data_IF_016810606657
#
_entry.id   IF_016810606657
#
_cell.length_a   1.000
_cell.length_b   1.000
_cell.length_c   1.000
_cell.angle_alpha   90.00
_cell.angle_beta   90.00
_cell.angle_gamma   90.00
#
_symmetry.space_group_name_H-M   'P 1'
#
loop_
_entity.id
_entity.type
_entity.pdbx_description
1 polymer ?
#
# COMPACT_ATOMS: atom_id res chain seq x y z
N UNK A 1 4.54 -9.91 28.77
CA UNK A 1 4.79 -10.71 27.21
C UNK A 1 3.79 -10.02 26.72
N UNK A 2 3.95 -9.17 25.72
CA UNK A 2 3.50 -9.20 24.69
C UNK A 2 3.25 -9.84 23.58
N UNK A 3 2.09 -10.64 23.04
CA UNK A 3 2.08 -11.14 21.84
C UNK A 3 2.43 -10.29 20.73
N UNK A 4 3.67 -10.09 20.58
CA UNK A 4 3.62 -9.64 18.49
C UNK A 4 3.28 -10.72 17.46
N UNK A 5 1.98 -10.40 17.72
CA UNK A 5 1.11 -10.91 16.40
C UNK A 5 0.58 -9.50 15.59
N UNK A 6 1.64 -8.67 15.09
CA UNK A 6 1.32 -7.60 14.25
C UNK A 6 1.95 -7.98 13.34
N UNK A 7 0.54 -8.31 12.10
CA UNK A 7 1.50 -8.52 10.75
C UNK A 7 1.56 -7.52 10.08
N UNK A 8 2.48 -7.40 9.25
CA UNK A 8 2.74 -6.09 7.87
C UNK A 8 2.09 -6.18 7.36
N UNK A 9 0.59 -5.64 6.33
CA UNK A 9 0.40 -5.64 5.23
C UNK A 9 0.70 -4.51 3.88
N UNK A 10 1.40 -5.04 2.76
CA UNK A 10 1.33 -4.42 1.85
C UNK A 10 0.66 -4.43 0.94
N UNK A 11 -0.14 -3.35 0.26
CA UNK A 11 -1.22 -3.24 -0.48
C UNK A 11 -0.51 -2.44 -1.98
N UNK A 12 -0.19 -3.33 -3.18
CA UNK A 12 -0.22 -2.28 -4.42
C UNK A 12 -1.52 -1.85 -4.77
N UNK A 13 -1.06 -0.76 -5.46
CA UNK A 13 -2.32 -0.43 -6.29
C UNK A 13 -1.43 0.64 -7.87
N UNK A 14 -2.81 0.36 -8.50
CA UNK A 14 -2.26 0.70 -9.94
C UNK A 14 -3.79 1.69 -10.03
N UNK A 15 -3.20 2.97 -10.22
CA UNK A 15 -3.76 4.36 -10.33
C UNK A 15 -4.10 4.92 -11.93
N UNK A 16 -5.65 4.54 -11.87
CA UNK A 16 -6.10 4.64 -13.40
C UNK A 16 -6.61 5.98 -13.61
N UNK A 17 -6.17 7.00 -14.23
CA UNK A 17 -7.15 8.19 -14.37
C UNK A 17 -8.45 7.90 -15.27
N UNK A 18 -9.85 8.18 -14.58
CA UNK A 18 -10.60 8.36 -15.06
C UNK A 18 -11.26 10.14 -16.23
N UNK A 19 -12.43 10.08 -16.39
CA UNK A 19 -12.31 11.23 -17.53
C UNK A 19 -13.16 12.38 -16.69
N UNK A 20 -12.90 12.33 -15.03
CA UNK A 20 -13.54 12.99 -13.86
C UNK A 20 -12.09 13.60 -12.92
N UNK A 21 -11.36 13.28 -13.66
CA UNK A 21 -9.95 14.05 -13.09
C UNK A 21 -9.94 13.18 -11.75
N UNK A 22 -10.20 11.98 -11.93
CA UNK A 22 -9.87 11.31 -10.18
C UNK A 22 -9.26 9.93 -10.59
N UNK A 23 -8.44 8.89 -10.27
CA UNK A 23 -8.12 7.90 -10.08
C UNK A 23 -8.86 6.35 -9.40
N UNK A 24 -9.38 5.54 -10.48
CA UNK A 24 -9.28 4.23 -10.21
C UNK A 24 -8.63 3.48 -9.21
N UNK A 25 -8.72 3.41 -8.21
CA UNK A 25 -7.93 2.27 -7.28
C UNK A 25 -7.88 0.89 -7.51
N UNK A 26 -7.22 0.40 -8.60
CA UNK A 26 -6.87 -1.33 -8.51
C UNK A 26 -6.15 -1.62 -8.28
N UNK A 27 -6.19 -2.91 -6.47
CA UNK A 27 -5.61 -2.97 -6.00
C UNK A 27 -4.96 -4.40 -7.13
N UNK A 28 -3.41 -5.02 -7.42
CA UNK A 28 -3.05 -5.56 -7.94
C UNK A 28 -2.41 -7.03 -7.20
N UNK A 29 -2.12 -6.26 -6.02
CA UNK A 29 -1.27 -7.22 -5.15
C UNK A 29 -1.61 -7.24 -3.82
N UNK A 30 -1.66 -8.16 -3.02
CA UNK A 30 -1.44 -8.12 -1.80
C UNK A 30 -0.71 -8.58 -0.97
N UNK A 31 0.21 -8.91 -0.36
CA UNK A 31 1.21 -9.66 0.75
C UNK A 31 0.81 -8.70 2.12
N UNK A 32 1.11 -10.09 3.10
CA UNK A 32 1.40 -10.22 4.37
C UNK A 32 2.76 -11.00 5.10
N UNK A 33 3.18 -10.20 6.20
CA UNK A 33 4.31 -11.07 6.95
C UNK A 33 3.91 -11.10 8.18
N UNK A 34 3.94 -12.02 8.55
CA UNK A 34 4.34 -12.14 9.76
C UNK A 34 5.40 -12.91 10.84
N UNK A 35 5.65 -12.23 11.77
CA UNK A 35 6.84 -12.46 12.48
C UNK A 35 8.21 -12.28 11.56
N UNK A 36 7.79 -11.11 10.49
CA UNK A 36 9.32 -11.23 9.80
C UNK A 36 10.13 -9.90 9.99
N UNK A 37 11.59 -10.05 10.36
CA UNK A 37 12.13 -8.64 10.54
C UNK A 37 12.11 -7.93 9.57
N UNK A 38 12.62 -6.73 10.04
CA UNK A 38 12.19 -5.31 9.53
C UNK A 38 13.05 -5.58 8.42
N UNK A 39 14.62 -5.94 8.12
CA UNK A 39 15.15 -6.31 6.89
C UNK A 39 14.45 -6.70 6.18
N UNK A 40 14.12 -7.84 6.03
CA UNK A 40 13.49 -9.07 5.24
C UNK A 40 12.06 -7.85 4.24
N UNK A 41 11.46 -7.26 5.25
CA UNK A 41 10.13 -6.48 4.79
C UNK A 41 10.64 -5.55 4.17
N UNK A 42 11.73 -4.51 4.32
CA UNK A 42 12.08 -3.61 3.84
C UNK A 42 12.94 -4.04 2.28
N UNK A 43 13.26 -4.85 2.23
CA UNK A 43 14.17 -6.03 0.82
C UNK A 43 12.71 -6.18 0.37
N UNK A 44 11.79 -6.63 0.27
CA UNK A 44 10.65 -7.23 0.05
C UNK A 44 9.83 -5.76 -0.83
N UNK A 45 9.59 -5.11 0.04
CA UNK A 45 9.58 -3.50 -0.44
C UNK A 45 10.02 -2.66 -1.99
N UNK A 46 11.33 -3.08 -1.54
CA UNK A 46 12.00 -2.64 -3.03
C UNK A 46 12.29 -3.55 -4.45
N UNK A 47 11.81 -5.16 -4.15
CA UNK A 47 11.70 -6.35 -4.49
C UNK A 47 10.15 -5.74 -5.52
N UNK A 48 9.53 -5.63 -4.78
CA UNK A 48 7.75 -5.13 -5.20
C UNK A 48 7.85 -3.56 -6.41
N UNK A 49 8.65 -2.75 -5.59
CA UNK A 49 8.94 -1.34 -6.41
C UNK A 49 9.39 -1.17 -7.87
N UNK A 50 10.62 -1.85 -8.03
CA UNK A 50 11.22 -2.67 -9.16
C UNK A 50 10.87 -3.46 -10.10
N UNK A 51 9.45 -4.48 -9.25
CA UNK A 51 8.83 -5.43 -9.84
C UNK A 51 7.90 -5.04 -10.36
N UNK A 52 7.08 -4.11 -9.86
CA UNK A 52 6.06 -3.35 -10.65
C UNK A 52 6.03 -2.23 -10.90
N UNK A 53 7.11 -1.44 -11.28
CA UNK A 53 7.61 -0.31 -11.65
C UNK A 53 7.12 0.83 -10.69
N UNK A 54 6.97 0.68 -9.35
CA UNK A 54 5.93 1.23 -8.72
C UNK A 54 7.08 3.08 -8.59
N UNK A 55 5.63 3.88 -8.66
CA UNK A 55 6.07 5.56 -8.19
C UNK A 55 6.36 5.75 -6.71
N UNK A 56 5.59 5.03 -6.08
CA UNK A 56 5.56 5.89 -4.71
C UNK A 56 5.35 4.55 -3.76
N UNK A 57 5.81 4.93 -2.20
CA UNK A 57 5.84 3.61 -1.22
C UNK A 57 5.34 4.88 -0.37
N UNK A 58 4.26 4.26 0.29
CA UNK A 58 3.31 4.74 1.58
C UNK A 58 3.53 4.11 2.60
N UNK A 59 4.03 4.69 3.72
CA UNK A 59 4.90 4.06 4.42
C UNK A 59 4.14 4.24 6.00
N UNK A 60 3.71 3.24 6.86
CA UNK A 60 3.53 3.94 8.63
C UNK A 60 4.42 4.36 9.49
N UNK A 61 4.96 5.36 9.46
CA UNK A 61 6.22 5.17 10.06
C UNK A 61 6.04 5.40 11.98
N UNK A 62 5.65 4.82 12.31
CA UNK A 62 5.07 4.35 13.92
C UNK A 62 5.21 2.85 14.04
N UNK A 63 5.96 2.54 15.36
CA UNK A 63 6.53 1.51 16.13
C UNK A 63 7.63 1.06 14.89
N UNK A 64 6.84 -0.41 14.51
CA UNK A 64 8.06 -1.48 13.52
C UNK A 64 8.43 -0.48 12.46
N UNK A 65 7.31 0.30 11.65
CA UNK A 65 7.56 1.08 10.62
C UNK A 65 8.96 1.58 10.31
N UNK A 66 9.42 2.53 11.85
CA UNK A 66 10.29 3.14 11.42
C UNK A 66 11.86 2.43 11.37
N UNK A 67 11.26 1.27 11.64
CA UNK A 67 12.79 -0.06 11.84
C UNK A 67 12.67 -0.16 9.94
N UNK A 68 11.53 -0.63 9.53
CA UNK A 68 11.43 -1.13 8.28
C UNK A 68 12.19 0.91 7.67
N UNK A 69 11.95 1.37 7.65
CA UNK A 69 12.41 2.86 7.19
C UNK A 69 13.95 2.99 6.93
N UNK A 70 14.55 2.57 8.33
CA UNK A 70 15.95 2.31 8.57
C UNK A 70 16.84 1.50 7.77
N UNK A 71 16.20 0.48 7.14
CA UNK A 71 16.61 -0.44 6.10
C UNK A 71 16.20 0.06 4.51
N UNK A 72 15.04 0.60 4.47
CA UNK A 72 14.91 1.30 3.20
C UNK A 72 15.84 2.01 2.61
N UNK A 73 16.34 2.97 3.59
CA UNK A 73 17.52 4.34 3.69
C UNK A 73 19.08 3.54 3.33
N UNK A 74 19.20 2.04 3.22
CA UNK A 74 20.21 1.96 3.07
C UNK A 74 20.33 1.11 1.41
N UNK A 75 21.48 1.02 0.97
CA UNK A 75 21.78 0.13 -0.21
C UNK A 75 21.03 -1.84 0.58
N UNK A 76 20.28 -2.41 -0.18
CA UNK A 76 20.27 -3.28 -0.50
C UNK A 76 20.94 -4.34 -1.25
N UNK A 77 21.81 -5.23 -1.01
CA UNK A 77 21.95 -6.66 -1.59
C UNK A 77 21.05 -7.18 -1.37
N UNK A 78 20.95 -8.27 -2.81
CA UNK A 78 20.05 -9.40 -2.85
C UNK A 78 20.80 -10.35 -3.97
N UNK A 79 21.16 -11.39 -2.85
CA UNK A 79 22.22 -12.26 -3.28
C UNK A 79 21.36 -13.38 -4.58
N UNK A 80 19.89 -13.22 -4.06
CA UNK A 80 18.97 -14.80 -4.67
C UNK A 80 18.50 -14.18 -6.24
N UNK A 81 18.24 -12.47 -6.47
CA UNK A 81 18.57 -12.05 -7.40
C UNK A 81 19.51 -11.44 -8.09
N UNK A 82 20.83 -11.44 -7.44
CA UNK A 82 21.67 -11.09 -8.15
C UNK A 82 21.57 -9.39 -8.32
N UNK A 83 21.02 -9.11 -7.62
CA UNK A 83 20.96 -7.32 -7.59
C UNK A 83 21.42 -6.66 -6.36
N UNK A 84 21.17 -5.40 -6.72
CA UNK A 84 21.75 -4.54 -5.66
C UNK A 84 20.11 -3.06 -5.80
N UNK A 85 19.92 -3.14 -4.75
CA UNK A 85 18.45 -2.12 -4.69
C UNK A 85 19.00 -0.68 -3.94
N UNK A 86 18.93 0.50 -4.56
CA UNK A 86 19.31 1.83 -4.18
C UNK A 86 18.62 1.89 -2.63
N UNK A 87 18.98 3.25 -1.94
CA UNK A 87 18.58 3.06 -0.53
C UNK A 87 17.09 4.60 -1.54
N UNK A 88 16.05 4.26 -0.39
CA UNK A 88 14.67 5.08 -0.61
C UNK A 88 14.74 5.52 0.33
N UNK A 89 14.21 7.08 0.35
CA UNK A 89 14.17 8.19 1.11
C UNK A 89 12.72 8.64 1.46
N UNK A 90 12.38 9.60 2.29
CA UNK A 90 11.00 10.03 2.75
C UNK A 90 11.03 11.60 1.89
N UNK A 91 10.22 12.08 1.72
CA UNK A 91 10.15 13.31 0.82
C UNK A 91 9.09 14.42 1.53
N UNK A 92 7.94 14.04 2.24
CA UNK A 92 7.14 14.49 2.99
C UNK A 92 7.51 14.62 4.53
N UNK A 93 8.82 14.91 4.93
CA UNK A 93 9.36 14.37 6.31
C UNK A 93 10.54 14.81 6.62
N UNK A 94 10.88 16.13 6.94
CA UNK A 94 12.38 16.52 7.20
C UNK A 94 12.95 15.66 8.26
N UNK A 95 12.34 15.27 9.01
CA UNK A 95 12.90 14.49 9.80
C UNK A 95 13.24 13.16 9.77
N UNK A 96 12.46 12.78 9.16
CA UNK A 96 12.83 11.28 8.47
C UNK A 96 13.56 11.29 7.44
N UNK A 97 13.93 12.15 6.69
CA UNK A 97 14.56 12.71 5.11
C UNK A 97 16.18 12.64 5.64
N UNK A 98 16.20 13.65 6.88
CA UNK A 98 17.56 13.92 7.66
C UNK A 98 18.39 12.38 7.55
N UNK A 99 17.35 11.35 8.22
CA UNK A 99 17.93 9.85 8.97
C UNK A 99 19.05 9.38 7.64
N UNK A 100 18.34 9.46 6.08
CA UNK A 100 19.08 8.98 4.96
C UNK A 100 19.65 9.73 4.88
N UNK A 101 21.29 8.77 4.82
CA UNK A 101 22.57 9.57 4.79
C UNK A 101 23.03 9.05 3.10
N UNK A 102 21.92 8.44 2.85
CA UNK A 102 22.47 8.23 1.22
C UNK A 102 22.41 8.96 -0.03
N UNK A 103 23.38 9.68 -0.52
CA UNK A 103 23.59 11.05 -1.35
C UNK A 103 22.44 10.81 -2.36
N UNK A 104 22.21 9.44 -3.04
CA UNK A 104 21.19 9.06 -4.37
C UNK A 104 20.65 8.10 -3.90
N UNK A 105 19.90 8.11 -2.95
CA UNK A 105 18.52 7.78 -2.30
C UNK A 105 17.27 8.68 -2.98
N UNK A 106 16.59 7.07 -3.78
CA UNK A 106 15.16 7.86 -4.44
C UNK A 106 14.32 8.74 -3.44
N UNK A 107 13.44 9.47 -3.62
CA UNK A 107 12.70 10.09 -2.88
C UNK A 107 11.55 9.62 -3.12
N UNK A 108 10.69 8.48 -2.75
CA UNK A 108 9.91 7.70 -3.28
C UNK A 108 8.56 7.17 -2.09
N UNK A 109 9.19 7.57 -0.67
CA UNK A 109 8.61 7.36 0.33
C UNK A 109 7.43 8.25 1.10
N UNK A 110 6.29 8.27 0.91
CA UNK A 110 5.47 8.78 2.14
C UNK A 110 5.40 8.19 3.28
N UNK A 111 5.60 9.45 4.02
CA UNK A 111 5.52 8.78 5.46
C UNK A 111 4.30 9.04 5.61
N UNK A 112 3.62 8.06 6.64
CA UNK A 112 2.12 8.42 7.63
C UNK A 112 2.91 8.41 8.52
N UNK A 113 2.23 9.30 9.84
CA UNK A 113 2.42 9.10 11.48
C UNK A 113 1.02 9.18 11.60
N UNK A 114 -0.06 7.94 11.43
CA UNK A 114 -0.79 7.99 12.19
C UNK A 114 -1.36 8.40 13.62
N UNK A 115 -2.04 9.43 13.50
CA UNK A 115 -2.94 9.85 14.43
C UNK A 115 -4.59 10.50 14.63
N UNK A 116 -5.40 10.85 15.97
CA UNK A 116 -6.85 10.52 15.68
C UNK A 116 -7.69 11.06 14.14
N UNK A 117 -7.07 12.16 14.03
CA UNK A 117 -7.20 13.27 13.00
C UNK A 117 -7.40 12.51 11.89
N UNK A 118 -6.22 12.26 11.13
CA UNK A 118 -5.51 11.39 10.04
C UNK A 118 -5.69 10.42 9.77
N UNK A 119 -6.11 9.38 11.00
CA UNK A 119 -7.05 7.89 10.57
C UNK A 119 -8.34 8.58 10.29
N UNK A 120 -9.03 9.34 10.93
CA UNK A 120 -10.46 9.56 10.55
C UNK A 120 -10.30 10.14 8.95
N UNK A 121 -9.42 10.85 8.92
CA UNK A 121 -9.54 11.54 7.22
C UNK A 121 -9.30 10.28 6.55
N UNK A 122 -8.73 9.22 6.45
CA UNK A 122 -8.05 7.62 5.96
C UNK A 122 -9.78 7.08 5.55
N UNK A 123 -10.16 7.06 6.77
CA UNK A 123 -11.46 5.93 6.62
C UNK A 123 -12.55 6.80 5.77
N UNK A 124 -12.50 8.50 5.98
CA UNK A 124 -13.76 8.84 5.52
C UNK A 124 -13.51 8.46 4.00
N UNK A 125 -12.56 9.28 3.54
CA UNK A 125 -11.50 9.09 1.89
C UNK A 125 -11.56 7.61 1.57
N UNK A 126 -11.57 6.73 2.13
CA UNK A 126 -11.78 5.37 1.71
C UNK A 126 -13.14 5.10 1.38
N UNK A 127 -14.53 5.54 2.83
CA UNK A 127 -15.27 5.13 2.17
C UNK A 127 -16.14 6.05 1.47
N UNK A 128 -15.41 7.09 1.21
CA UNK A 128 -16.08 7.93 0.01
C UNK A 128 -15.98 7.38 -1.50
N UNK A 129 -14.43 6.73 -1.58
CA UNK A 129 -13.94 5.93 -2.74
C UNK A 129 -14.42 4.94 -2.98
N UNK A 130 -15.49 3.59 -1.96
CA UNK A 130 -16.16 2.60 -2.01
C UNK A 130 -17.22 3.29 -2.43
N UNK A 131 -17.98 3.75 -2.29
CA UNK A 131 -19.03 4.23 -2.49
C UNK A 131 -19.63 4.96 -4.36
N UNK A 132 -18.17 5.65 -4.16
CA UNK A 132 -18.12 5.84 -6.06
C UNK A 132 -17.60 4.68 -6.84
N UNK A 133 -17.43 3.30 -6.18
CA UNK A 133 -16.75 2.24 -7.16
C UNK A 133 -15.63 2.81 -7.78
N UNK A 134 -15.00 3.14 -6.43
CA UNK A 134 -13.43 4.19 -7.49
C UNK A 134 -12.59 2.89 -6.89
N UNK A 135 -12.65 2.08 -5.83
CA UNK A 135 -11.93 1.04 -5.75
C UNK A 135 -12.33 -0.62 -6.24
N UNK A 136 -11.41 -1.11 -7.24
CA UNK A 136 -11.55 -2.24 -7.53
C UNK A 136 -10.47 -3.17 -6.96
N UNK A 137 -11.18 -4.16 -6.60
CA UNK A 137 -10.66 -5.44 -5.69
C UNK A 137 -10.42 -6.40 -6.51
N UNK A 138 -9.22 -7.30 -6.47
CA UNK A 138 -9.18 -8.64 -7.17
C UNK A 138 -10.32 -9.62 -7.21
N UNK A 139 -10.66 -10.10 -7.98
CA UNK A 139 -11.54 -11.15 -7.98
C UNK A 139 -11.36 -12.38 -7.16
N UNK A 140 -12.74 -13.00 -6.57
CA UNK A 140 -12.65 -13.97 -5.69
C UNK A 140 -11.51 -14.94 -5.80
N UNK A 141 -10.92 -16.09 -4.81
CA UNK A 141 -10.17 -16.94 -5.84
C UNK A 141 -10.39 -18.19 -6.54
N UNK A 142 -11.31 -18.49 -6.52
CA UNK A 142 -11.92 -19.72 -7.40
C UNK A 142 -12.32 -19.12 -8.84
N UNK A 143 -12.62 -17.87 -9.17
CA UNK A 143 -12.16 -17.14 -10.62
C UNK A 143 -10.75 -16.81 -10.84
N UNK A 144 -9.87 -16.31 -9.64
CA UNK A 144 -8.56 -16.17 -10.05
C UNK A 144 -8.16 -17.67 -10.44
N UNK A 145 -8.05 -18.63 -9.76
CA UNK A 145 -7.93 -19.65 -9.90
C UNK A 145 -8.36 -20.45 -11.24
N UNK A 146 -9.46 -20.10 -11.62
CA UNK A 146 -10.05 -20.41 -13.19
C UNK A 146 -8.69 -19.23 -14.35
N UNK A 147 -8.72 -18.21 -13.81
CA UNK A 147 -8.25 -17.48 -15.08
C UNK A 147 -7.06 -17.75 -14.81
N UNK A 148 -6.21 -18.32 -14.19
CA UNK A 148 -4.71 -18.71 -13.85
C UNK A 148 -4.43 -20.01 -14.79
N UNK A 149 -5.37 -20.67 -14.60
CA UNK A 149 -5.55 -22.03 -15.46
C UNK A 149 -5.33 -22.10 -16.64
N UNK A 150 -6.44 -21.00 -17.38
CA UNK A 150 -6.72 -20.16 -18.45
C UNK A 150 -5.52 -19.54 -19.28
N UNK A 151 -4.65 -18.98 -18.51
CA UNK A 151 -3.89 -17.80 -19.20
C UNK A 151 -2.79 -18.46 -18.95
N UNK A 152 -2.09 -19.53 -17.97
CA UNK A 152 -0.85 -20.03 -17.41
C UNK A 152 -0.88 -21.40 -17.28
N UNK A 153 0.21 -22.27 -17.49
CA UNK A 153 0.04 -23.57 -17.27
C UNK A 153 0.09 -24.09 -15.78
N UNK A 154 -0.66 -23.41 -14.86
CA UNK A 154 -1.24 -23.36 -13.29
C UNK A 154 -1.00 -24.33 -13.11
N UNK A 155 -1.93 -25.51 -13.50
CA UNK A 155 -2.07 -27.24 -13.01
C UNK A 155 -0.83 -27.57 -12.60
N UNK A 156 0.36 -27.22 -14.09
CA UNK A 156 1.40 -28.55 -14.12
C UNK A 156 2.21 -27.71 -12.99
N UNK A 157 1.93 -26.37 -12.68
CA UNK A 157 3.23 -25.51 -11.46
C UNK A 157 3.45 -26.55 -10.56
N UNK A 158 4.27 -26.31 -10.00
CA UNK A 158 4.74 -27.05 -8.34
C UNK A 158 4.32 -26.52 -7.79
N UNK A 159 3.78 -26.51 -6.23
CA UNK A 159 2.65 -26.25 -4.92
C UNK A 159 2.57 -24.77 -4.79
N UNK A 160 4.05 -24.91 -4.25
CA UNK A 160 4.30 -23.23 -4.12
C UNK A 160 4.33 -22.40 -4.80
N UNK A 161 4.69 -22.59 -6.03
CA UNK A 161 4.30 -21.49 -6.98
C UNK A 161 2.77 -21.45 -7.65
N UNK A 162 2.02 -22.19 -7.03
CA UNK A 162 0.49 -22.38 -7.22
C UNK A 162 0.05 -21.10 -5.84
N UNK A 163 1.07 -21.29 -5.02
CA UNK A 163 0.71 -20.95 -3.63
C UNK A 163 0.34 -19.61 -3.77
N UNK A 164 1.81 -19.05 -4.09
CA UNK A 164 1.98 -17.78 -4.67
C UNK A 164 1.36 -17.10 -5.63
N UNK A 165 1.21 -17.72 -6.05
CA UNK A 165 0.28 -17.07 -7.57
C UNK A 165 -1.33 -16.88 -6.86
N UNK A 166 -1.75 -17.72 -6.08
CA UNK A 166 -3.23 -17.61 -5.30
C UNK A 166 -3.37 -16.55 -4.55
N UNK A 167 -1.92 -16.24 -3.49
CA UNK A 167 -1.70 -15.14 -2.20
C UNK A 167 -2.54 -14.27 -2.49
N UNK A 168 -2.61 -13.24 -3.39
CA UNK A 168 -3.21 -12.00 -3.45
C UNK A 168 -4.80 -12.16 -3.37
N UNK A 169 -5.09 -13.30 -4.58
CA UNK A 169 -6.58 -13.30 -4.52
C UNK A 169 -7.24 -13.45 -2.74
N UNK A 170 -6.62 -14.62 -2.01
CA UNK A 170 -6.62 -14.84 -0.82
C UNK A 170 -6.89 -13.99 0.05
N UNK A 171 -5.52 -13.26 -0.46
CA UNK A 171 -5.13 -11.77 0.99
C UNK A 171 -6.74 -10.62 0.51
N UNK A 172 -6.83 -10.38 -0.51
CA UNK A 172 -8.10 -9.67 -1.05
C UNK A 172 -9.42 -10.50 -0.46
N UNK A 173 -9.58 -11.55 -0.60
CA UNK A 173 -11.23 -12.15 0.61
C UNK A 173 -10.69 -11.70 1.87
N UNK A 174 -9.45 -11.66 2.67
CA UNK A 174 -9.13 -11.46 3.80
C UNK A 174 -9.37 -9.93 4.05
N UNK A 175 -8.83 -9.44 3.43
CA UNK A 175 -9.18 -7.94 3.53
C UNK A 175 -10.86 -7.83 3.22
N UNK A 176 -11.45 -7.70 2.37
CA UNK A 176 -12.67 -7.73 2.37
C UNK A 176 -13.42 -8.01 3.83
N UNK A 177 -12.58 -9.40 4.27
CA UNK A 177 -13.22 -10.06 5.54
C UNK A 177 -12.90 -9.01 7.03
N UNK A 178 -12.28 -8.16 7.08
CA UNK A 178 -10.98 -7.22 7.88
C UNK A 178 -12.40 -6.30 7.53
N UNK A 179 -12.54 -5.49 6.23
CA UNK A 179 -14.12 -4.31 6.47
C UNK A 179 -15.24 -4.65 7.12
N UNK A 180 -15.76 -5.84 6.60
CA UNK A 180 -17.35 -5.98 7.25
C UNK A 180 -16.96 -6.14 8.32
N UNK A 181 -15.53 -6.65 9.10
CA UNK A 181 -16.08 -7.32 10.72
C UNK A 181 -15.39 -5.46 11.70
N UNK A 182 -14.93 -4.67 10.59
CA UNK A 182 -14.86 -3.62 11.50
C UNK A 182 -16.15 -2.41 11.74
N UNK A 183 -15.76 -2.62 13.55
CA UNK A 183 -17.40 -1.40 13.36
C UNK A 183 -16.37 -0.35 13.93
N UNK A 184 -17.27 0.78 13.65
CA UNK A 184 -17.31 2.04 13.79
C UNK A 184 -17.66 2.88 14.86
N UNK A 185 -16.91 3.43 15.53
CA UNK A 185 -17.43 4.31 16.77
C UNK A 185 -16.86 5.54 16.94
N UNK A 186 -17.97 6.54 16.74
CA UNK A 186 -17.90 8.01 17.01
C UNK A 186 -16.96 8.45 18.44
N UNK A 187 -15.86 8.96 18.60
CA UNK A 187 -15.31 9.48 19.80
C UNK A 187 -14.90 10.62 19.71
N UNK A 188 -15.46 11.65 20.30
CA UNK A 188 -14.87 13.21 20.41
C UNK A 188 -15.10 13.83 18.71
N UNK A 189 -16.00 13.41 18.17
CA UNK A 189 -16.17 13.63 16.73
C UNK A 189 -15.35 13.09 15.52
N UNK A 190 -14.26 12.13 15.82
CA UNK A 190 -13.74 11.57 15.23
C UNK A 190 -14.29 10.10 14.77
N UNK A 191 -14.03 9.21 13.67
CA UNK A 191 -13.95 7.95 13.57
C UNK A 191 -12.73 7.07 14.19
N UNK A 192 -13.46 5.85 15.40
CA UNK A 192 -12.52 5.21 15.06
C UNK A 192 -12.79 3.97 15.29
N UNK A 193 -11.86 2.96 14.32
CA UNK A 193 -12.26 1.66 14.19
C UNK A 193 -12.22 0.83 15.17
N UNK A 194 -13.09 -0.10 15.30
CA UNK A 194 -12.97 -1.15 16.32
C UNK A 194 -12.99 -2.39 15.59
N UNK A 195 -12.49 -3.85 16.13
CA UNK A 195 -12.24 -4.78 16.26
C UNK A 195 -13.40 -5.65 16.46
N UNK A 196 -14.40 -6.23 16.02
CA UNK A 196 -15.51 -6.89 16.32
C UNK A 196 -15.11 -8.20 17.87
N UNK A 197 -13.79 -9.01 17.33
CA UNK A 197 -13.55 -9.69 17.78
C UNK A 197 -12.04 -9.42 18.45
N UNK A 198 -11.43 -10.24 19.17
CA UNK A 198 -9.83 -10.37 19.43
C UNK A 198 -9.11 -11.17 18.29
N UNK A 199 -9.64 -11.86 17.50
CA UNK A 199 -8.82 -12.31 15.97
C UNK A 199 -8.83 -11.86 14.57
N UNK A 200 -9.88 -11.09 15.01
CA UNK A 200 -9.77 -9.42 14.13
C UNK A 200 -8.52 -8.72 13.66
N UNK A 201 -8.41 -8.79 12.96
CA UNK A 201 -7.55 -8.04 12.04
C UNK A 201 -7.51 -6.61 11.38
N UNK A 202 -6.91 -5.79 10.87
CA UNK A 202 -7.45 -4.69 10.52
C UNK A 202 -5.58 -4.20 9.42
N UNK A 203 -4.76 -4.75 10.00
CA UNK A 203 -3.53 -4.34 9.10
C UNK A 203 -3.63 -4.66 7.49
N UNK A 204 -4.24 -4.82 7.04
CA UNK A 204 -4.65 -5.13 5.41
C UNK A 204 -5.23 -3.79 5.04
N UNK A 205 -6.25 -3.63 5.84
CA UNK A 205 -7.70 -2.07 6.20
C UNK A 205 -6.92 -0.80 6.06
N UNK A 206 -5.82 -0.87 7.52
CA UNK A 206 -4.82 0.00 7.33
C UNK A 206 -3.86 0.51 6.05
N UNK A 207 -3.58 -0.49 6.00
CA UNK A 207 -2.76 -0.11 4.49
C UNK A 207 -3.19 -0.09 3.38
N UNK A 208 -4.96 0.17 3.19
CA UNK A 208 -5.85 0.49 2.16
C UNK A 208 -6.02 1.97 2.17
N UNK A 209 -6.16 2.10 3.50
CA UNK A 209 -6.68 3.69 3.87
C UNK A 209 -5.65 4.52 3.53
N UNK A 210 -4.11 4.01 3.98
CA UNK A 210 -2.96 5.07 3.72
C UNK A 210 -2.82 5.50 2.75
N UNK A 211 -2.88 4.18 1.84
CA UNK A 211 -2.43 3.72 0.30
C UNK A 211 -3.52 5.04 -0.59
N UNK A 212 -4.73 4.87 0.09
CA UNK A 212 -5.88 5.60 -1.04
C UNK A 212 -5.87 7.21 -0.20
N UNK A 213 -5.38 7.42 0.82
CA UNK A 213 -5.40 8.83 1.08
C UNK A 213 -4.57 9.68 0.29
N UNK A 214 -3.51 8.76 0.23
CA UNK A 214 -2.07 9.42 -0.71
C UNK A 214 -2.23 9.52 -1.93
N UNK A 215 -3.36 8.23 -2.79
CA UNK A 215 -3.84 8.40 -3.81
C UNK A 215 -4.53 9.96 -4.21
N UNK A 216 -5.10 9.85 -3.41
CA UNK A 216 -6.44 11.25 -3.25
C UNK A 216 -5.40 12.74 -2.72
N UNK A 217 -4.35 12.29 -2.78
CA UNK A 217 -3.26 14.10 -2.64
C UNK A 217 -2.88 14.21 -4.29
N UNK A 218 -2.27 12.85 -4.56
CA UNK A 218 -2.03 13.03 -5.99
C UNK A 218 -3.46 13.52 -7.57
N UNK A 219 -4.82 12.99 -7.01
CA UNK A 219 -5.63 13.66 -7.46
C UNK A 219 -5.86 15.32 -7.50
N UNK A 220 -5.38 15.57 -6.42
CA UNK A 220 -5.50 17.26 -6.42
C UNK A 220 -4.55 18.09 -7.21
N UNK A 221 -2.77 17.09 -6.74
CA UNK A 221 -1.91 17.75 -8.04
C UNK A 221 -2.41 17.49 -9.23
N UNK A 222 -3.06 16.30 -9.71
CA UNK A 222 -3.51 16.59 -11.73
C UNK A 222 -4.51 17.41 -11.76
N UNK A 223 -5.48 18.21 -10.87
CA UNK A 223 -6.41 18.82 -10.64
C UNK A 223 -6.46 20.26 -11.26
N UNK A 224 -5.04 21.12 -10.25
CA UNK A 224 -3.92 21.90 -10.30
C UNK A 224 -3.29 21.94 -11.09
N UNK A 225 -2.47 21.00 -11.45
CA UNK A 225 -1.75 21.43 -12.82
C UNK A 225 -2.27 21.26 -14.23
N UNK A 226 -3.84 21.61 -14.35
CA UNK A 226 -3.82 21.45 -15.21
C UNK A 226 -4.70 23.10 -15.70
N UNK A 227 -4.71 24.05 -14.68
CA UNK A 227 -5.30 25.01 -14.45
C UNK A 227 -3.76 25.86 -15.33
N UNK A 228 -2.99 25.58 -14.63
CA UNK A 228 -1.12 26.13 -15.04
C UNK A 228 -0.98 25.88 -16.18
N UNK A 229 -0.93 25.11 -17.32
CA UNK A 229 -0.69 24.48 -18.58
C UNK A 229 -1.85 25.13 -19.71
N UNK A 230 -3.13 25.59 -19.04
CA UNK A 230 -3.77 26.30 -19.63
C UNK A 230 -3.75 27.83 -20.24
N UNK A 231 -2.77 28.61 -19.28
CA UNK A 231 -2.81 29.65 -19.27
C UNK A 231 -1.55 30.33 -19.91
N UNK A 232 -0.51 29.55 -19.70
CA UNK A 232 0.65 29.02 -20.34
C UNK A 232 0.66 28.86 -22.23
N UNK A 233 -0.52 28.37 -22.88
CA UNK A 233 -0.68 28.24 -23.89
C UNK A 233 -1.34 29.68 -25.29
N UNK A 234 -1.74 29.86 -24.02
CA UNK A 234 -2.88 31.74 -24.60
C UNK A 234 -1.42 32.76 -25.07
N UNK A 235 0.01 32.90 -24.79
CA UNK A 235 0.74 34.29 -24.87
C UNK A 235 1.76 33.88 -25.40
N UNK A 236 1.99 32.80 -26.67
CA UNK A 236 2.89 32.35 -27.75
C UNK A 236 2.37 32.53 -28.84
#
# INVERSE_FOLDING_TARGET
AGNNNDASAFILFRLIPNDKGRYIRQIVNIETFEGSHAFDQAKRLKQMFYDFEADYIVLDCIGSGVAVYGHLCRLTEDDERGQTYRAFKVFNNDELEGQCTESNALPCIYAVKGNQQFNHDCHTRCQDMIQRELLQFLVDTEIGKTNLSSEYQFDAMMPNKQANMLSPYLQTERLISEMINLKTEVKSGYIKLRETSYVARKDRYMSLTYGNYYATELEQDLNTGSDDDLWGSIWN
#
